data_IF_433730259387
#
_entry.id   IF_433730259387
#
_cell.length_a   1.000
_cell.length_b   1.000
_cell.length_c   1.000
_cell.angle_alpha   90.00
_cell.angle_beta   90.00
_cell.angle_gamma   90.00
#
_symmetry.space_group_name_H-M   'P 1'
#
loop_
_entity.id
_entity.type
_entity.pdbx_description
1 polymer ?
#
# COMPACT_ATOMS: atom_id res chain seq x y z
N UNK A 1 -41.84 -3.94 -18.21
CA UNK A 1 -41.98 -3.87 -16.31
C UNK A 1 -39.98 -4.27 -16.91
N UNK A 2 -39.52 -3.54 -16.62
CA UNK A 2 -37.66 -3.31 -16.67
C UNK A 2 -37.30 -4.51 -15.98
N UNK A 3 -36.44 -5.16 -16.75
CA UNK A 3 -35.55 -6.08 -16.03
C UNK A 3 -34.79 -5.28 -14.92
N UNK A 4 -34.87 -5.47 -13.53
CA UNK A 4 -33.64 -5.01 -12.53
C UNK A 4 -32.11 -5.52 -13.01
N UNK A 5 -31.60 -4.70 -13.18
CA UNK A 5 -30.61 -5.08 -12.99
C UNK A 5 -29.67 -4.93 -11.97
N UNK A 6 -29.40 -6.47 -12.74
CA UNK A 6 -28.78 -7.42 -10.87
C UNK A 6 -27.51 -6.56 -10.55
N UNK A 7 -27.03 -5.96 -9.19
CA UNK A 7 -26.24 -5.46 -9.30
C UNK A 7 -24.82 -7.13 -9.67
N UNK A 8 -23.61 -6.38 -10.67
CA UNK A 8 -22.63 -6.88 -10.82
C UNK A 8 -21.49 -6.69 -10.05
N UNK A 9 -21.68 -6.28 -8.83
CA UNK A 9 -20.95 -6.28 -7.86
C UNK A 9 -21.27 -7.10 -6.36
N UNK A 10 -20.15 -7.93 -5.93
CA UNK A 10 -20.53 -8.50 -4.99
C UNK A 10 -19.99 -8.06 -3.40
N UNK A 11 -20.14 -7.38 -2.38
CA UNK A 11 -19.77 -7.38 -1.34
C UNK A 11 -19.11 -8.31 -0.50
N UNK A 12 -17.50 -7.69 -0.75
CA UNK A 12 -16.19 -8.70 0.00
C UNK A 12 -16.20 -8.40 1.30
N UNK A 13 -16.15 -7.23 1.69
CA UNK A 13 -16.01 -6.36 2.80
C UNK A 13 -16.02 -4.94 2.86
N UNK A 14 -16.86 -4.66 4.15
CA UNK A 14 -16.96 -3.10 4.26
C UNK A 14 -16.17 -2.81 5.90
N UNK A 15 -15.43 -1.74 6.39
CA UNK A 15 -14.94 -1.12 7.49
C UNK A 15 -14.64 -0.43 7.78
N UNK A 16 -15.69 0.30 8.30
CA UNK A 16 -15.93 1.93 8.88
C UNK A 16 -14.99 2.46 10.11
N UNK A 17 -14.43 1.04 10.23
CA UNK A 17 -13.34 1.50 11.52
C UNK A 17 -11.83 1.18 10.71
N UNK A 18 -11.62 1.00 9.91
CA UNK A 18 -10.47 0.43 9.55
C UNK A 18 -9.03 1.73 9.81
N UNK A 19 -9.80 3.05 9.78
CA UNK A 19 -8.83 4.08 10.34
C UNK A 19 -7.57 4.19 9.17
N UNK A 20 -8.07 3.95 7.52
CA UNK A 20 -7.00 4.07 6.60
C UNK A 20 -7.21 5.48 6.08
N UNK A 21 -6.40 6.22 6.33
CA UNK A 21 -6.42 8.04 5.59
C UNK A 21 -4.94 7.57 4.59
N UNK A 22 -5.65 7.75 3.63
CA UNK A 22 -4.60 7.75 2.26
C UNK A 22 -5.52 8.43 0.96
N UNK A 23 -4.47 8.26 -0.46
CA UNK A 23 -5.09 8.77 -1.17
C UNK A 23 -4.76 7.26 -2.21
N UNK A 24 -5.64 7.74 -3.62
CA UNK A 24 -5.48 6.50 -4.86
C UNK A 24 -4.06 6.26 -4.98
N UNK A 25 -3.13 7.08 -5.38
CA UNK A 25 -1.67 6.95 -5.59
C UNK A 25 -0.76 6.41 -4.55
N UNK A 26 -1.10 6.48 -3.53
CA UNK A 26 -0.63 5.85 -1.82
C UNK A 26 -0.92 4.72 -1.69
N UNK A 27 -1.72 3.72 -2.84
CA UNK A 27 -1.97 2.46 -2.35
C UNK A 27 -1.45 1.39 -3.66
N UNK A 28 -1.07 0.12 -3.65
CA UNK A 28 -0.31 -0.48 -4.30
C UNK A 28 -0.88 -1.93 -4.24
N UNK A 29 -0.70 -2.83 -4.64
CA UNK A 29 -0.61 -4.49 -4.75
C UNK A 29 0.30 -4.47 -4.95
N UNK A 30 0.70 -5.50 -4.55
CA UNK A 30 2.68 -6.27 -4.21
C UNK A 30 2.44 -7.57 -3.95
N UNK A 31 2.64 -8.90 -4.10
CA UNK A 31 3.42 -9.73 -3.53
C UNK A 31 5.24 -9.80 -2.96
N UNK A 32 5.19 -8.85 -2.01
CA UNK A 32 6.75 -8.38 -2.61
C UNK A 32 7.44 -9.25 -0.95
N UNK A 33 6.87 -10.63 -0.75
CA UNK A 33 7.23 -11.41 0.52
C UNK A 33 7.48 -12.81 -0.76
N UNK A 34 6.90 -12.86 -1.75
CA UNK A 34 6.91 -14.13 -2.78
C UNK A 34 6.50 -15.15 -2.45
N UNK A 35 5.24 -15.05 -1.45
CA UNK A 35 4.36 -16.12 -0.50
C UNK A 35 3.55 -16.51 -2.06
N UNK A 36 3.28 -15.75 -3.13
CA UNK A 36 2.25 -15.94 -3.98
C UNK A 36 0.47 -15.35 -3.11
N UNK A 37 0.48 -14.32 -2.12
CA UNK A 37 -0.65 -13.99 -1.21
C UNK A 37 -0.32 -12.30 -1.96
N UNK A 38 -1.01 -11.76 -2.50
CA UNK A 38 -0.94 -10.46 -3.07
C UNK A 38 -1.12 -9.69 -1.97
N UNK A 39 -0.76 -8.56 -1.61
CA UNK A 39 -0.62 -7.78 -0.16
C UNK A 39 -1.12 -6.40 -0.29
N UNK A 40 -1.87 -6.09 0.09
CA UNK A 40 -2.53 -4.45 -0.30
C UNK A 40 -1.79 -3.08 0.41
N UNK A 41 -1.05 -2.64 -0.26
CA UNK A 41 0.51 -1.69 0.54
C UNK A 41 -0.19 -0.16 0.65
N UNK A 42 -0.06 0.40 1.23
CA UNK A 42 -1.26 1.70 1.83
C UNK A 42 0.26 2.47 2.43
N UNK A 43 0.45 3.71 1.65
CA UNK A 43 1.27 4.85 2.50
C UNK A 43 -0.05 5.50 3.15
N UNK A 44 -0.24 5.10 5.07
CA UNK A 44 -0.98 5.73 5.48
C UNK A 44 -0.56 7.55 6.09
N UNK A 45 -0.92 8.04 5.89
CA UNK A 45 -1.06 9.47 5.98
C UNK A 45 -1.02 9.61 7.44
N UNK A 46 -1.79 9.33 8.29
CA UNK A 46 -2.09 9.76 9.50
C UNK A 46 -3.33 10.50 9.63
N UNK A 47 -3.85 10.58 11.02
CA UNK A 47 -4.75 11.40 11.40
C UNK A 47 -4.06 13.33 11.52
N UNK A 48 -3.67 13.24 11.92
CA UNK A 48 -2.30 14.37 11.99
C UNK A 48 -0.78 14.50 11.17
N UNK A 49 0.01 15.58 11.41
CA UNK A 49 1.44 15.50 10.86
C UNK A 49 2.86 14.55 11.07
N UNK A 50 1.85 13.75 12.09
CA UNK A 50 2.88 12.89 12.51
C UNK A 50 2.14 11.56 12.39
N UNK A 51 2.87 10.76 12.29
CA UNK A 51 3.05 9.29 12.23
C UNK A 51 2.41 8.58 10.91
N UNK A 52 2.59 8.81 9.73
CA UNK A 52 2.90 8.39 8.63
C UNK A 52 3.64 7.04 8.61
N UNK A 53 2.59 6.61 7.84
CA UNK A 53 3.19 4.86 7.94
C UNK A 53 2.99 4.31 6.64
N UNK A 54 3.93 3.25 6.15
CA UNK A 54 3.54 2.30 5.16
C UNK A 54 2.97 0.80 5.31
N UNK A 55 1.76 0.63 5.61
CA UNK A 55 1.29 -0.26 6.34
C UNK A 55 1.20 -1.40 4.91
N UNK A 56 1.30 -2.58 5.56
CA UNK A 56 0.77 -3.58 4.78
C UNK A 56 -0.27 -4.54 5.10
N UNK A 57 -1.41 -5.04 4.46
CA UNK A 57 -2.65 -5.68 4.67
C UNK A 57 -2.65 -7.00 4.08
N UNK A 58 -2.79 -8.04 5.15
CA UNK A 58 -2.74 -9.47 4.29
C UNK A 58 -4.74 -9.67 4.86
N UNK A 59 -5.27 -9.55 3.69
CA UNK A 59 -7.00 -9.77 4.18
C UNK A 59 -7.80 -8.38 4.72
N UNK A 60 -7.87 -8.73 6.04
CA UNK A 60 -8.30 -7.21 7.03
C UNK A 60 -7.19 -6.94 7.74
N UNK A 61 -5.88 -7.63 8.35
CA UNK A 61 -5.18 -7.53 9.20
C UNK A 61 -3.95 -6.90 8.29
N UNK A 62 -3.20 -5.86 9.23
CA UNK A 62 -1.88 -5.39 9.09
C UNK A 62 -1.08 -6.28 9.23
N UNK A 63 0.03 -6.65 8.68
CA UNK A 63 0.81 -7.83 9.07
C UNK A 63 2.11 -7.07 9.04
N UNK A 64 2.01 -5.72 8.87
CA UNK A 64 4.18 -5.38 8.56
C UNK A 64 3.59 -3.37 8.20
N UNK A 65 4.20 -2.82 9.37
CA UNK A 65 4.36 -1.92 9.25
C UNK A 65 5.84 -0.90 9.16
N UNK A 66 6.51 0.44 8.10
CA UNK A 66 7.84 1.21 8.29
C UNK A 66 7.39 2.71 8.46
N UNK A 67 7.68 2.66 9.24
CA UNK A 67 7.77 4.90 9.21
C UNK A 67 8.06 4.95 7.84
N UNK A 68 7.44 6.24 7.60
CA UNK A 68 7.55 7.43 6.32
C UNK A 68 7.97 8.45 6.98
N UNK A 69 9.20 8.86 6.39
CA UNK A 69 9.98 10.50 6.79
C UNK A 69 8.68 11.59 7.07
N UNK A 70 8.56 11.48 5.72
CA UNK A 70 7.32 12.78 4.88
C UNK A 70 5.98 12.43 4.40
N UNK A 71 5.65 13.77 3.95
CA UNK A 71 4.49 13.40 3.39
C UNK A 71 4.44 12.71 1.93
N UNK A 72 3.95 11.24 1.94
CA UNK A 72 3.37 10.24 0.76
C UNK A 72 2.94 10.84 -0.17
N UNK A 73 3.75 11.11 -2.04
CA UNK A 73 2.85 11.71 -2.99
C UNK A 73 2.74 10.54 -4.01
N UNK A 74 3.15 8.96 -3.97
CA UNK A 74 3.15 8.16 -4.59
C UNK A 74 3.38 6.80 -3.96
N UNK A 75 2.80 5.64 -4.25
CA UNK A 75 3.56 4.47 -3.66
C UNK A 75 3.44 2.99 -4.91
N UNK A 76 4.56 3.17 -5.08
CA UNK A 76 4.65 1.85 -6.33
C UNK A 76 5.08 0.51 -6.35
N UNK A 77 4.82 -0.83 -6.67
CA UNK A 77 5.39 -1.72 -6.58
C UNK A 77 6.40 -2.15 -8.27
N UNK A 78 7.32 -2.18 -8.12
CA UNK A 78 8.23 -2.42 -9.24
C UNK A 78 8.86 -3.57 -9.27
N UNK A 79 9.71 -4.33 -10.17
CA UNK A 79 10.44 -5.22 -10.63
C UNK A 79 11.75 -4.34 -10.44
N UNK A 80 13.06 -4.68 -10.23
CA UNK A 80 14.21 -4.61 -10.62
C UNK A 80 15.26 -5.55 -11.39
N UNK A 81 15.76 -5.73 -12.87
CA UNK A 81 16.20 -6.37 -13.29
C UNK A 81 17.40 -7.40 -12.33
N UNK A 82 17.89 -7.20 -11.32
CA UNK A 82 18.68 -7.89 -10.18
C UNK A 82 17.90 -8.04 -8.99
N UNK A 83 16.51 -7.91 -8.77
CA UNK A 83 15.61 -8.61 -7.81
C UNK A 83 14.31 -9.65 -8.47
N UNK A 84 14.42 -10.42 -7.58
CA UNK A 84 12.94 -11.71 -8.29
C UNK A 84 12.28 -11.19 -7.50
N UNK A 85 11.78 -10.55 -6.07
CA UNK A 85 10.59 -9.90 -5.55
C UNK A 85 10.24 -8.63 -6.05
N UNK A 86 9.51 -8.12 -6.09
CA UNK A 86 9.01 -6.67 -6.01
C UNK A 86 9.69 -5.86 -5.25
N UNK A 87 9.95 -4.53 -5.24
CA UNK A 87 10.37 -3.93 -4.18
C UNK A 87 9.30 -2.47 -4.60
N UNK A 88 8.77 -1.81 -3.07
CA UNK A 88 7.84 -0.82 -2.79
C UNK A 88 8.77 0.61 -3.13
N UNK A 89 8.17 1.27 -4.04
CA UNK A 89 8.64 2.88 -3.97
C UNK A 89 7.93 3.56 -3.21
N UNK A 90 8.44 4.46 -2.28
CA UNK A 90 7.85 5.75 -2.07
C UNK A 90 8.15 6.60 -1.82
N UNK A 91 7.41 8.17 -3.05
CA UNK A 91 7.78 8.74 -3.30
C UNK A 91 7.10 10.33 -1.77
N UNK A 92 8.09 10.52 -1.45
CA UNK A 92 7.66 10.92 -0.19
C UNK A 92 8.88 12.58 0.25
N UNK A 93 8.11 13.96 -0.03
CA UNK A 93 9.18 15.24 -0.48
C UNK A 93 9.41 15.39 -1.41
N UNK A 94 11.34 15.65 -1.52
CA UNK A 94 12.16 15.41 -2.35
C UNK A 94 12.79 13.87 -2.34
N UNK A 95 11.96 12.86 -1.94
CA UNK A 95 13.19 11.83 -1.66
C UNK A 95 11.56 10.52 -2.46
N UNK A 96 12.57 9.91 -3.07
CA UNK A 96 12.40 8.56 -4.10
C UNK A 96 12.73 7.47 -2.45
N UNK A 97 11.81 6.63 -1.50
CA UNK A 97 12.52 6.00 -1.04
C UNK A 97 12.49 4.67 -1.11
N UNK A 98 13.18 3.35 -1.58
CA UNK A 98 13.32 2.28 -1.83
C UNK A 98 12.95 1.40 -0.48
N UNK A 99 12.07 0.47 -0.59
CA UNK A 99 11.79 -0.35 0.42
C UNK A 99 11.77 -1.87 0.23
N UNK A 100 12.80 -2.64 0.65
CA UNK A 100 12.36 -4.73 0.60
C UNK A 100 11.91 -5.11 1.72
N UNK A 101 11.13 -6.11 1.40
CA UNK A 101 10.63 -6.41 2.58
C UNK A 101 10.37 -6.28 3.36
N UNK A 102 9.56 -4.94 3.35
CA UNK A 102 8.85 -3.67 4.19
C UNK A 102 10.89 -2.69 5.26
N UNK A 103 11.73 -3.45 4.73
CA UNK A 103 12.77 -2.48 4.99
C UNK A 103 13.13 -1.70 3.79
N UNK A 104 13.82 -0.09 4.74
CA UNK A 104 14.53 0.94 4.01
C UNK A 104 15.60 0.42 3.38
N UNK A 105 15.75 0.66 1.72
CA UNK A 105 16.80 -0.29 1.13
C UNK A 105 17.81 1.11 0.52
N UNK A 106 16.85 1.97 -0.31
CA UNK A 106 18.00 2.88 -0.92
C UNK A 106 17.12 4.30 -1.01
N UNK A 107 17.55 5.35 -0.83
CA UNK A 107 16.68 6.36 -1.19
C UNK A 107 17.74 7.35 -2.51
N UNK A 108 17.16 8.02 -2.88
CA UNK A 108 17.25 8.85 -4.18
C UNK A 108 16.56 10.26 -3.52
#
# INVERSE_FOLDING_TARGET
MGSSEAAKWMSALSDDQAGVFTFSNCVCLSDMYGDGDTKLVVAHVGSSKFNMRLKVFKGVTVVGESAIADMPTAVISFYNEKITLPAIGVASGSYIRIYKNLKPFYQV
#
